data_IF_177965766921
#
_entry.id   IF_177965766921
#
_cell.length_a   1.000
_cell.length_b   1.000
_cell.length_c   1.000
_cell.angle_alpha   90.00
_cell.angle_beta   90.00
_cell.angle_gamma   90.00
#
_symmetry.space_group_name_H-M   'P 1'
#
loop_
_entity.id
_entity.type
_entity.pdbx_description
1 polymer ?
#
# COMPACT_ATOMS: atom_id res chain seq x y z
N UNK A 1 -4.60 5.08 4.65
CA UNK A 1 -3.71 4.69 5.49
C UNK A 1 -4.02 3.41 6.52
N UNK A 2 -2.73 2.81 7.02
CA UNK A 2 -2.68 1.41 7.45
C UNK A 2 -2.71 0.84 8.80
N UNK A 3 -2.50 1.57 9.65
CA UNK A 3 -1.68 1.52 10.80
C UNK A 3 -2.25 2.69 11.87
N UNK A 4 -3.24 3.68 11.13
CA UNK A 4 -4.11 4.76 11.90
C UNK A 4 -3.36 5.99 12.60
N UNK A 5 -1.65 5.70 12.48
CA UNK A 5 -1.07 6.78 13.14
C UNK A 5 -0.49 7.39 12.06
N UNK A 6 -0.86 9.36 13.31
CA UNK A 6 -0.66 10.39 12.55
C UNK A 6 1.05 10.57 12.46
N UNK A 7 1.48 10.05 11.01
CA UNK A 7 2.82 10.69 10.83
C UNK A 7 2.91 10.87 9.35
N UNK A 8 4.38 11.32 8.68
CA UNK A 8 4.56 11.87 7.79
C UNK A 8 4.13 10.70 7.18
N UNK A 9 3.46 11.11 5.89
CA UNK A 9 3.41 9.56 4.60
C UNK A 9 4.20 9.82 3.54
N UNK A 10 4.40 8.65 2.89
CA UNK A 10 5.11 8.05 2.26
C UNK A 10 3.98 7.70 1.05
N UNK A 11 4.12 7.79 -0.40
CA UNK A 11 3.11 7.12 -1.47
C UNK A 11 3.66 5.82 -1.66
N UNK A 12 3.32 4.92 -1.46
CA UNK A 12 3.92 3.56 -1.84
C UNK A 12 2.43 2.81 -3.16
N UNK A 13 3.38 2.71 -4.34
CA UNK A 13 2.75 1.98 -5.44
C UNK A 13 2.16 0.59 -4.95
N UNK A 14 0.93 0.62 -5.04
CA UNK A 14 0.80 -1.05 -5.19
C UNK A 14 0.37 -1.86 -5.82
N UNK A 15 1.14 -1.21 -7.44
CA UNK A 15 1.79 -2.23 -8.64
C UNK A 15 3.07 -1.73 -8.57
N UNK A 16 4.37 -2.13 -8.82
CA UNK A 16 5.90 -1.74 -8.48
C UNK A 16 6.04 -1.26 -9.64
N UNK A 17 6.76 0.16 -9.62
CA UNK A 17 6.95 0.80 -11.39
C UNK A 17 8.18 0.00 -11.61
N UNK A 18 8.83 -1.15 -11.39
CA UNK A 18 10.18 -1.97 -11.98
C UNK A 18 9.23 -3.13 -12.25
N UNK A 19 7.89 -3.40 -12.11
CA UNK A 19 7.65 -4.85 -12.63
C UNK A 19 6.90 -4.49 -14.07
N UNK A 20 5.88 -3.23 -13.91
CA UNK A 20 5.47 -3.02 -15.08
C UNK A 20 6.11 -3.23 -16.95
N UNK A 21 7.43 -3.27 -16.84
CA UNK A 21 7.99 -3.69 -18.00
C UNK A 21 7.98 -5.04 -18.43
N UNK A 22 7.60 -5.76 -17.41
CA UNK A 22 7.63 -7.06 -17.29
C UNK A 22 6.09 -7.57 -17.54
N UNK A 23 5.23 -7.04 -16.99
CA UNK A 23 3.50 -7.45 -16.84
C UNK A 23 2.78 -7.17 -17.72
N UNK A 24 3.20 -5.68 -18.60
CA UNK A 24 2.53 -5.41 -19.36
C UNK A 24 2.47 -6.15 -20.97
N UNK A 25 3.53 -7.35 -21.39
CA UNK A 25 3.68 -8.24 -22.04
C UNK A 25 2.51 -9.38 -22.13
N UNK A 26 1.85 -9.60 -20.66
CA UNK A 26 0.55 -10.42 -20.87
C UNK A 26 0.36 -9.96 -19.81
N UNK A 27 -0.81 -9.33 -19.22
CA UNK A 27 -1.53 -8.32 -18.30
C UNK A 27 -1.92 -9.84 -17.19
N UNK A 28 -1.70 -10.04 -15.60
CA UNK A 28 -2.32 -11.08 -14.80
C UNK A 28 -3.58 -10.85 -14.95
N UNK A 29 -4.07 -12.20 -14.90
CA UNK A 29 -5.22 -12.83 -14.86
C UNK A 29 -5.99 -12.19 -13.01
N UNK A 30 -4.93 -12.50 -12.10
CA UNK A 30 -4.87 -12.00 -11.09
C UNK A 30 -5.95 -10.49 -10.63
N UNK A 31 -5.20 -9.45 -11.77
CA UNK A 31 -5.75 -8.17 -11.42
C UNK A 31 -7.18 -8.06 -11.74
N UNK A 32 -7.87 -8.72 -12.47
CA UNK A 32 -9.19 -9.75 -13.06
C UNK A 32 -9.81 -7.90 -13.28
N UNK A 33 -8.90 -7.49 -14.38
CA UNK A 33 -9.72 -6.39 -15.21
C UNK A 33 -10.44 -6.68 -16.10
N UNK A 34 -11.58 -5.88 -16.47
CA UNK A 34 -12.28 -6.04 -17.79
C UNK A 34 -12.16 -6.34 -18.94
N UNK A 35 -12.70 -7.20 -19.98
CA UNK A 35 -11.59 -7.70 -20.92
C UNK A 35 -11.79 -6.65 -22.05
N UNK A 36 -12.95 -5.64 -21.69
CA UNK A 36 -12.76 -4.56 -22.36
C UNK A 36 -12.05 -3.14 -21.84
N UNK A 37 -10.82 -3.62 -20.85
CA UNK A 37 -10.25 -2.09 -20.06
C UNK A 37 -9.43 -1.33 -21.30
N UNK A 38 -10.23 -0.28 -21.38
CA UNK A 38 -8.80 0.34 -22.46
C UNK A 38 -7.55 0.88 -21.23
N UNK A 39 -6.52 1.13 -22.87
CA UNK A 39 -5.12 1.68 -21.95
C UNK A 39 -5.18 2.83 -21.20
N UNK A 40 -6.03 3.63 -20.95
CA UNK A 40 -5.87 4.64 -19.55
C UNK A 40 -6.27 3.71 -18.57
N UNK A 41 -7.52 3.18 -18.44
CA UNK A 41 -7.94 2.18 -17.25
C UNK A 41 -6.37 1.26 -16.59
N UNK A 42 -5.93 0.54 -17.87
CA UNK A 42 -4.32 -0.31 -17.29
C UNK A 42 -3.68 0.59 -16.64
N UNK A 43 -3.74 1.87 -17.57
CA UNK A 43 -2.66 2.97 -17.16
C UNK A 43 -3.09 3.19 -15.50
N UNK A 44 -3.55 3.99 -14.99
CA UNK A 44 -4.72 4.27 -13.95
C UNK A 44 -4.33 3.56 -13.00
N UNK A 45 -4.46 2.19 -13.48
CA UNK A 45 -4.31 1.11 -12.50
C UNK A 45 -3.06 0.49 -12.07
N UNK A 46 -2.37 0.53 -12.82
CA UNK A 46 -0.53 0.03 -12.66
C UNK A 46 0.25 1.46 -11.69
N UNK A 47 -0.42 2.99 -12.10
CA UNK A 47 0.18 3.86 -11.29
C UNK A 47 -0.54 4.36 -10.35
N UNK A 48 -1.60 3.64 -9.66
CA UNK A 48 -2.40 3.78 -8.29
C UNK A 48 -1.51 3.39 -7.17
N UNK A 49 -1.05 4.91 -6.84
CA UNK A 49 -0.62 5.01 -5.15
C UNK A 49 -1.71 4.50 -3.92
N UNK A 50 -1.19 4.81 -2.63
CA UNK A 50 -1.70 4.53 -1.53
C UNK A 50 -0.46 5.62 -0.61
N UNK A 51 -1.54 6.45 0.35
CA UNK A 51 -0.41 7.12 1.04
C UNK A 51 -0.29 6.57 2.20
N UNK A 52 0.76 5.96 3.15
CA UNK A 52 0.96 5.23 3.60
C UNK A 52 2.29 5.55 4.62
N UNK A 53 2.21 5.78 5.96
CA UNK A 53 3.52 6.24 7.31
C UNK A 53 5.13 5.34 6.61
N UNK A 54 5.68 6.03 6.73
CA UNK A 54 7.22 5.19 6.70
C UNK A 54 7.43 3.79 7.06
N UNK A 55 6.58 3.51 8.20
CA UNK A 55 7.01 2.17 8.99
C UNK A 55 6.48 1.49 8.41
N UNK A 56 4.93 1.67 7.53
CA UNK A 56 4.26 0.69 7.20
C UNK A 56 4.97 0.42 5.63
N UNK A 57 5.41 1.42 5.16
CA UNK A 57 6.00 1.05 3.47
C UNK A 57 7.34 0.38 3.70
N UNK A 58 8.12 0.73 4.84
CA UNK A 58 9.02 -0.23 4.77
C UNK A 58 9.13 -1.68 4.83
N UNK A 59 7.37 -1.91 5.77
CA UNK A 59 7.17 -3.27 6.45
C UNK A 59 6.75 -4.03 5.05
N UNK A 60 5.86 -3.16 4.11
CA UNK A 60 5.50 -4.02 3.00
C UNK A 60 6.80 -4.58 2.36
N UNK A 61 7.56 -3.45 1.68
CA UNK A 61 9.07 -3.97 1.07
C UNK A 61 9.60 -4.68 1.65
N UNK A 62 9.58 -5.06 2.96
CA UNK A 62 10.00 -5.93 3.83
C UNK A 62 9.99 -7.59 3.63
N UNK A 63 8.33 -7.64 3.06
CA UNK A 63 7.53 -8.77 3.65
C UNK A 63 7.37 -9.34 2.25
N UNK A 64 7.69 -8.70 1.45
CA UNK A 64 7.29 -9.28 0.16
C UNK A 64 8.26 -8.02 -1.11
N UNK A 65 8.40 -9.34 -2.15
CA UNK A 65 9.18 -8.65 -2.93
C UNK A 65 7.95 -8.21 -4.13
N UNK A 66 8.86 -7.36 -4.79
CA UNK A 66 8.25 -5.97 -5.87
C UNK A 66 6.79 -7.55 -6.94
N UNK A 67 7.50 -8.40 -6.93
CA UNK A 67 6.57 -9.36 -8.53
C UNK A 67 5.40 -9.55 -7.51
N UNK A 68 5.66 -10.11 -6.47
CA UNK A 68 4.74 -10.77 -5.11
C UNK A 68 3.68 -9.86 -4.86
N UNK A 69 4.42 -8.43 -4.79
CA UNK A 69 3.14 -7.54 -4.59
C UNK A 69 2.07 -7.22 -5.56
N UNK A 70 2.87 -6.88 -6.94
CA UNK A 70 2.27 -6.48 -8.06
C UNK A 70 1.19 -8.14 -8.37
N UNK A 71 1.54 -8.81 -7.57
CA UNK A 71 0.58 -10.03 -8.64
C UNK A 71 -0.79 -10.16 -7.38
N UNK A 72 -0.27 -10.23 -6.31
CA UNK A 72 -1.08 -11.24 -5.02
C UNK A 72 -1.77 -9.54 -4.21
N UNK A 73 -0.94 -8.60 -3.70
CA UNK A 73 -0.82 -7.31 -3.23
C UNK A 73 -1.47 -6.42 -3.26
N UNK A 74 -1.84 -6.03 -5.06
CA UNK A 74 -2.00 -4.78 -5.91
C UNK A 74 -3.31 -3.70 -5.53
N UNK A 75 -4.12 -4.36 -3.97
CA UNK A 75 -4.98 -2.98 -3.59
C UNK A 75 -4.28 -3.12 -2.08
N UNK A 76 -5.12 -2.46 -1.40
CA UNK A 76 -5.34 -2.01 0.07
C UNK A 76 -6.10 -2.80 0.69
N UNK A 77 -6.75 -3.23 0.15
CA UNK A 77 -7.96 -4.85 0.84
C UNK A 77 -6.72 -5.77 1.24
N UNK A 78 -5.98 -6.60 -0.16
CA UNK A 78 -5.21 -6.94 0.11
C UNK A 78 -3.98 -7.24 0.61
N UNK A 79 -3.22 -6.16 0.86
CA UNK A 79 -2.49 -5.79 1.86
C UNK A 79 -2.93 -6.61 2.81
N UNK A 80 -4.07 -5.56 3.47
CA UNK A 80 -4.58 -6.25 4.79
C UNK A 80 -5.16 -7.40 5.20
N UNK A 81 -4.80 -8.58 3.79
CA UNK A 81 -5.59 -9.94 4.07
C UNK A 81 -4.24 -10.69 4.22
N UNK A 82 -2.92 -9.81 3.79
CA UNK A 82 -1.57 -10.57 4.33
C UNK A 82 -1.55 -10.81 6.19
N UNK A 83 -1.58 -11.75 6.92
CA UNK A 83 -1.30 -12.09 8.39
C UNK A 83 -0.08 -11.12 9.14
N UNK A 84 0.79 -10.89 8.26
CA UNK A 84 2.14 -10.43 8.74
C UNK A 84 1.90 -9.14 8.48
N UNK A 85 1.61 -8.19 7.83
CA UNK A 85 1.21 -6.70 7.97
C UNK A 85 -0.13 -6.47 8.35
N UNK A 86 -1.22 -7.34 8.85
CA UNK A 86 -2.03 -7.19 9.57
C UNK A 86 -1.47 -6.82 10.75
N UNK A 87 -0.92 -7.94 10.91
CA UNK A 87 -0.44 -8.38 12.94
C UNK A 87 0.52 -7.48 12.96
N UNK A 88 1.37 -6.76 12.19
CA UNK A 88 2.19 -4.93 12.57
C UNK A 88 2.07 -3.89 12.06
N UNK A 89 0.26 -3.71 11.60
CA UNK A 89 -0.30 -2.63 11.87
C UNK A 89 -1.39 -2.63 12.82
N UNK A 90 -1.64 -3.67 13.60
CA UNK A 90 -2.52 -3.81 14.42
C UNK A 90 -1.63 -3.41 16.05
N UNK A 91 -0.15 -3.93 15.99
CA UNK A 91 0.79 -3.40 16.63
C UNK A 91 1.22 -1.65 16.53
N UNK A 92 1.45 -1.87 15.74
CA UNK A 92 1.92 -0.04 15.05
C UNK A 92 1.21 0.92 15.32
N UNK A 93 -0.60 1.05 15.32
CA UNK A 93 -1.71 1.50 15.87
C UNK A 93 -1.68 1.57 17.54
N UNK A 94 -0.85 0.63 18.52
CA UNK A 94 -0.09 0.85 19.81
C UNK A 94 1.24 1.68 20.03
N UNK A 95 1.47 2.47 19.03
CA UNK A 95 3.07 3.24 19.09
C UNK A 95 2.77 4.04 19.08
N UNK A 96 3.54 5.11 19.75
CA UNK A 96 3.83 6.70 19.72
C UNK A 96 3.42 6.94 18.21
N UNK A 97 3.03 8.33 17.81
CA UNK A 97 2.67 8.67 17.23
C UNK A 97 4.02 9.81 16.77
N UNK A 98 4.69 10.19 15.88
CA UNK A 98 5.55 11.23 15.66
C UNK A 98 5.28 12.56 16.50
N UNK A 99 4.36 12.90 16.79
CA UNK A 99 3.33 13.97 17.09
C UNK A 99 2.97 14.10 18.38
N UNK A 100 2.63 12.54 19.08
CA UNK A 100 2.17 12.51 20.24
C UNK A 100 3.03 12.86 21.63
N UNK A 101 4.37 13.30 21.42
CA UNK A 101 5.57 13.10 22.50
C UNK A 101 5.65 14.98 22.47
N UNK A 102 5.11 15.70 22.15
CA UNK A 102 4.78 17.38 23.27
C UNK A 102 3.39 18.27 22.49
N UNK A 103 2.47 17.82 21.97
CA UNK A 103 1.93 18.84 22.03
C UNK A 103 0.42 18.26 22.93
N UNK A 104 -0.51 19.12 24.38
CA UNK A 104 -1.88 19.63 23.97
C UNK A 104 -2.37 20.24 22.38
N UNK A 105 -3.06 19.46 21.79
CA UNK A 105 -3.56 19.63 20.68
C UNK A 105 -5.44 19.26 21.10
N UNK A 106 -5.73 19.92 21.46
CA UNK A 106 -6.92 19.77 21.78
C UNK A 106 -7.42 19.75 20.32
N UNK A 107 -8.22 19.11 20.01
CA UNK A 107 -8.94 18.89 19.24
C UNK A 107 -10.46 18.80 19.94
N UNK A 108 -11.06 19.99 20.30
CA UNK A 108 -12.44 20.53 20.40
C UNK A 108 -13.33 20.08 19.39
N UNK A 109 -14.31 19.19 19.74
CA UNK A 109 -15.55 19.12 18.46
C UNK A 109 -16.04 20.01 18.21
#
# INVERSE_FOLDING_TARGET
MLCERIMPQTLHHLVPRTTWKKLKKRLPETWALPADADAKTIDDFVHKTVSICRPCHSMIHSTHDELTLALHYFTLARLLDDPTIRKFCAWATKQKDVYSTNARMQFKR
#
